data_IF_422011341202
#
_entry.id   IF_422011341202
#
_cell.length_a   1.000
_cell.length_b   1.000
_cell.length_c   1.000
_cell.angle_alpha   90.00
_cell.angle_beta   90.00
_cell.angle_gamma   90.00
#
_symmetry.space_group_name_H-M   'P 1'
#
loop_
_entity.id
_entity.type
_entity.pdbx_description
1 polymer ?
#
# COMPACT_ATOMS: atom_id res chain seq x y z
N UNK A 1 -22.75 21.55 -47.70
CA UNK A 1 -22.16 20.33 -47.49
C UNK A 1 -21.32 20.87 -46.05
N UNK A 2 -21.47 21.18 -44.72
CA UNK A 2 -21.01 21.39 -43.39
C UNK A 2 -19.83 20.08 -42.91
N UNK A 3 -19.06 20.80 -43.64
CA UNK A 3 -17.37 19.84 -42.92
C UNK A 3 -17.90 19.30 -41.05
N UNK A 4 -17.68 18.28 -41.74
CA UNK A 4 -17.85 17.98 -39.69
C UNK A 4 -16.46 18.91 -39.10
N UNK A 5 -16.96 18.58 -37.88
CA UNK A 5 -15.74 19.14 -37.10
C UNK A 5 -14.95 18.28 -36.49
N UNK A 6 -13.30 18.19 -35.94
CA UNK A 6 -12.90 16.97 -35.73
C UNK A 6 -12.76 16.65 -34.11
N UNK A 7 -13.66 17.16 -33.56
CA UNK A 7 -14.48 16.63 -32.30
C UNK A 7 -15.13 15.15 -32.11
N UNK A 8 -15.71 14.34 -33.14
CA UNK A 8 -16.12 13.57 -33.02
C UNK A 8 -15.72 12.21 -33.98
N UNK A 9 -14.24 12.24 -33.52
CA UNK A 9 -13.92 10.52 -33.21
C UNK A 9 -13.95 10.62 -32.12
N UNK A 10 -14.91 9.38 -31.40
CA UNK A 10 -14.78 8.83 -30.68
C UNK A 10 -14.03 7.86 -30.08
N UNK A 11 -13.13 8.11 -29.13
CA UNK A 11 -11.97 7.44 -28.63
C UNK A 11 -12.14 5.72 -28.42
N UNK A 12 -11.53 5.05 -28.93
CA UNK A 12 -12.17 3.62 -28.73
C UNK A 12 -12.10 3.45 -27.37
N UNK A 13 -12.98 2.61 -26.59
CA UNK A 13 -13.02 2.30 -25.22
C UNK A 13 -11.98 1.31 -25.18
N UNK A 14 -10.77 2.13 -24.55
CA UNK A 14 -9.25 1.72 -24.52
C UNK A 14 -9.75 0.86 -22.77
N UNK A 15 -9.49 -0.47 -22.65
CA UNK A 15 -9.74 -1.22 -21.69
C UNK A 15 -8.13 -0.94 -20.70
N UNK A 16 -8.24 -0.63 -19.86
CA UNK A 16 -7.25 -0.47 -18.46
C UNK A 16 -7.34 -1.41 -18.04
N UNK A 17 -6.21 -2.22 -17.42
CA UNK A 17 -6.39 -2.87 -16.81
C UNK A 17 -5.14 -3.22 -16.23
N UNK A 18 -4.84 -4.15 -14.83
CA UNK A 18 -3.27 -4.63 -14.81
C UNK A 18 -2.77 -5.37 -15.48
N UNK A 19 -0.97 -4.91 -15.51
CA UNK A 19 0.06 -5.63 -16.43
C UNK A 19 0.13 -7.41 -16.18
N UNK A 20 -0.01 -7.79 -17.29
CA UNK A 20 -0.59 -9.56 -16.83
C UNK A 20 1.30 -10.19 -17.33
N UNK A 21 1.75 -11.27 -16.92
CA UNK A 21 2.63 -12.23 -17.00
C UNK A 21 3.14 -11.95 -18.69
N UNK A 22 1.93 -12.08 -19.53
CA UNK A 22 2.23 -12.12 -20.50
C UNK A 22 1.96 -11.02 -21.83
N UNK A 23 1.60 -9.76 -21.12
CA UNK A 23 1.97 -8.86 -22.25
C UNK A 23 3.34 -8.44 -22.34
N UNK A 24 3.81 -8.00 -23.27
CA UNK A 24 4.73 -7.79 -24.40
C UNK A 24 5.68 -6.36 -23.86
N UNK A 25 6.60 -6.52 -22.41
CA UNK A 25 7.62 -5.61 -22.26
C UNK A 25 8.59 -4.86 -23.10
N UNK A 26 8.79 -5.54 -24.66
CA UNK A 26 9.17 -5.01 -25.09
C UNK A 26 8.45 -3.69 -25.99
N UNK A 27 6.96 -3.77 -26.26
CA UNK A 27 6.46 -2.92 -26.81
C UNK A 27 5.73 -2.15 -25.69
N UNK A 28 5.88 -2.30 -24.26
CA UNK A 28 5.23 -1.29 -23.31
C UNK A 28 6.88 -0.49 -23.33
N UNK A 29 7.95 -1.27 -23.74
CA UNK A 29 9.05 -0.40 -23.38
C UNK A 29 9.18 1.11 -24.44
N UNK A 30 8.78 0.62 -25.42
CA UNK A 30 8.99 1.49 -26.75
C UNK A 30 7.99 2.66 -27.09
N UNK A 31 6.56 2.08 -26.06
CA UNK A 31 5.92 2.72 -26.39
C UNK A 31 6.51 4.20 -25.05
N UNK A 32 6.73 3.72 -23.83
CA UNK A 32 7.07 4.56 -23.07
C UNK A 32 8.35 5.25 -23.67
N UNK A 33 9.39 5.06 -24.21
CA UNK A 33 10.67 5.84 -24.83
C UNK A 33 9.76 6.59 -26.21
N UNK A 34 8.67 6.40 -26.76
CA UNK A 34 8.13 7.51 -27.53
C UNK A 34 7.09 9.01 -26.34
N UNK A 35 6.68 8.44 -25.39
CA UNK A 35 6.01 9.06 -24.85
C UNK A 35 6.74 10.34 -24.50
N UNK A 36 8.00 9.69 -24.01
CA UNK A 36 9.05 10.60 -23.05
C UNK A 36 10.00 11.74 -24.27
N UNK A 37 10.07 10.75 -25.86
CA UNK A 37 10.53 11.54 -26.42
C UNK A 37 10.65 12.94 -26.70
N UNK A 38 9.60 13.28 -26.83
CA UNK A 38 9.58 15.35 -26.43
C UNK A 38 9.88 15.98 -24.96
N UNK A 39 10.10 15.42 -24.19
CA UNK A 39 10.83 15.74 -22.88
C UNK A 39 12.09 15.60 -23.13
N UNK A 40 12.60 14.42 -23.87
CA UNK A 40 13.73 14.48 -24.01
C UNK A 40 14.62 15.41 -24.96
N UNK A 41 13.82 15.67 -25.79
CA UNK A 41 14.44 16.38 -26.84
C UNK A 41 14.27 18.18 -26.29
N UNK A 42 13.52 18.22 -25.04
CA UNK A 42 13.36 19.75 -24.68
C UNK A 42 14.46 19.35 -23.46
N UNK A 43 15.51 18.81 -23.63
CA UNK A 43 16.36 18.13 -22.95
C UNK A 43 16.51 17.85 -21.23
N UNK A 44 15.37 17.55 -20.98
CA UNK A 44 14.85 16.45 -20.16
C UNK A 44 14.74 14.93 -19.90
N UNK A 45 16.37 14.67 -19.22
CA UNK A 45 16.86 12.81 -19.20
C UNK A 45 16.17 12.31 -18.56
N UNK A 46 14.50 12.26 -18.63
CA UNK A 46 13.95 11.49 -18.11
C UNK A 46 14.15 10.14 -18.32
N UNK A 47 14.29 9.14 -16.96
CA UNK A 47 14.36 7.43 -17.40
C UNK A 47 14.19 6.57 -18.67
N UNK A 48 12.47 6.77 -18.46
CA UNK A 48 11.93 6.43 -19.33
C UNK A 48 11.66 7.25 -20.92
N UNK A 49 12.47 8.12 -20.77
CA UNK A 49 12.97 8.53 -22.43
C UNK A 49 13.98 7.33 -23.34
N UNK A 50 14.53 6.43 -22.47
CA UNK A 50 15.67 5.67 -22.95
C UNK A 50 16.18 4.32 -22.27
N UNK A 51 14.88 4.07 -21.38
CA UNK A 51 15.09 3.07 -20.97
C UNK A 51 14.83 1.68 -21.55
N UNK A 52 15.55 0.16 -21.25
CA UNK A 52 15.80 -0.62 -21.52
C UNK A 52 14.42 -1.62 -20.97
N UNK A 53 14.28 -2.96 -21.68
CA UNK A 53 13.09 -4.05 -21.08
C UNK A 53 13.81 -4.19 -19.43
N UNK A 54 14.91 -4.51 -19.53
CA UNK A 54 15.26 -4.27 -18.13
C UNK A 54 14.97 -3.91 -17.34
N UNK A 55 15.04 -2.94 -17.41
CA UNK A 55 14.42 -1.38 -16.74
C UNK A 55 13.18 -1.62 -16.59
N UNK A 56 12.54 -1.55 -17.39
CA UNK A 56 11.38 -1.99 -17.62
C UNK A 56 10.63 -2.66 -16.81
N UNK A 57 10.84 -3.95 -16.56
CA UNK A 57 10.51 -5.03 -16.37
C UNK A 57 11.17 -4.60 -14.42
N UNK A 58 12.03 -4.47 -14.10
CA UNK A 58 12.41 -3.74 -12.50
C UNK A 58 11.32 -2.85 -11.72
N UNK A 59 11.09 -2.00 -13.28
CA UNK A 59 9.93 -1.11 -12.30
C UNK A 59 9.01 -1.45 -12.58
N UNK A 60 8.39 -2.15 -13.44
CA UNK A 60 6.63 -2.53 -13.21
C UNK A 60 6.62 -3.77 -11.94
N UNK A 61 7.59 -4.47 -11.40
CA UNK A 61 7.81 -4.97 -10.34
C UNK A 61 7.73 -4.76 -9.14
N UNK A 62 7.85 -3.27 -8.85
CA UNK A 62 7.74 -2.96 -7.35
C UNK A 62 6.56 -2.46 -6.82
N UNK A 63 5.12 -2.69 -7.51
CA UNK A 63 4.08 -2.93 -6.63
C UNK A 63 3.14 -3.13 -8.02
N UNK A 64 2.48 -2.30 -8.05
CA UNK A 64 1.70 -2.58 -9.87
C UNK A 64 1.50 -1.75 -10.87
N UNK A 65 1.62 -1.95 -12.16
CA UNK A 65 1.48 -1.36 -13.39
C UNK A 65 0.15 -1.72 -14.04
N UNK A 66 -0.36 -0.55 -13.95
CA UNK A 66 -2.12 -0.41 -14.93
C UNK A 66 -1.71 -0.12 -16.81
N UNK A 67 -1.98 -0.89 -17.33
CA UNK A 67 -1.53 -0.24 -19.34
C UNK A 67 -3.45 -0.65 -19.43
N UNK A 68 -3.05 0.22 -20.49
CA UNK A 68 -3.71 0.82 -21.75
C UNK A 68 -3.65 -0.31 -22.94
N UNK A 69 -4.55 -0.48 -23.43
CA UNK A 69 -4.66 -2.05 -24.13
C UNK A 69 -5.31 -1.10 -25.56
N UNK A 70 -5.22 -1.31 -26.76
CA UNK A 70 -5.54 -1.24 -28.16
C UNK A 70 -6.20 -2.23 -28.34
N UNK A 71 -7.53 -2.29 -29.73
CA UNK A 71 -8.02 -3.26 -30.06
C UNK A 71 -6.87 -3.98 -30.96
N UNK A 72 -5.78 -3.89 -30.99
CA UNK A 72 -4.36 -5.02 -31.21
C UNK A 72 -3.71 -5.53 -30.04
N UNK A 73 -4.42 -5.47 -29.35
CA UNK A 73 -3.26 -5.70 -27.76
C UNK A 73 -2.13 -5.13 -27.53
N UNK A 74 -1.96 -3.91 -28.27
CA UNK A 74 -0.94 -3.10 -28.17
C UNK A 74 -0.61 -2.40 -26.61
N UNK A 75 0.28 -1.60 -26.00
CA UNK A 75 0.07 -1.08 -24.83
C UNK A 75 -0.02 0.48 -25.73
N UNK A 76 -0.93 1.28 -25.12
CA UNK A 76 -1.09 2.71 -25.49
C UNK A 76 -0.92 3.48 -24.27
N UNK A 77 -1.05 3.25 -23.61
CA UNK A 77 -0.55 3.59 -22.16
C UNK A 77 -0.22 3.27 -20.45
N UNK A 78 0.43 3.91 -20.09
CA UNK A 78 0.93 3.07 -18.35
C UNK A 78 1.18 3.86 -17.34
N UNK A 79 0.92 3.36 -15.86
CA UNK A 79 1.60 4.03 -14.93
C UNK A 79 1.94 2.77 -14.35
N UNK A 80 2.48 3.11 -13.40
CA UNK A 80 3.00 2.26 -12.26
C UNK A 80 2.88 2.74 -11.15
N UNK A 81 2.62 2.08 -9.93
CA UNK A 81 2.55 2.46 -8.88
C UNK A 81 3.17 1.70 -7.46
N UNK A 82 4.39 2.53 -6.95
CA UNK A 82 4.66 1.32 -6.10
C UNK A 82 4.56 1.70 -4.33
N UNK A 83 4.57 0.79 -3.79
CA UNK A 83 4.44 0.95 -2.17
C UNK A 83 5.84 1.58 -1.59
N UNK A 84 5.52 2.72 -0.62
CA UNK A 84 6.86 3.40 0.23
C UNK A 84 8.46 2.08 -0.20
N UNK A 85 9.69 3.35 -0.15
CA UNK A 85 10.56 3.15 -0.03
C UNK A 85 10.97 2.45 0.77
N UNK A 86 12.20 1.18 1.48
CA UNK A 86 12.88 1.50 2.45
C UNK A 86 14.05 1.86 2.40
N UNK A 87 14.76 2.95 2.90
CA UNK A 87 16.25 3.10 2.46
C UNK A 87 17.25 2.33 3.17
N UNK A 88 16.97 1.55 4.08
CA UNK A 88 17.90 0.10 3.93
C UNK A 88 18.18 -0.08 2.79
N UNK A 89 16.97 -0.72 1.92
CA UNK A 89 17.31 -1.67 0.37
C UNK A 89 17.25 -0.58 -0.95
N UNK A 90 17.04 0.31 -0.64
CA UNK A 90 16.93 1.85 -1.60
C UNK A 90 17.90 3.11 -1.20
N UNK A 91 19.02 2.94 -0.99
CA UNK A 91 19.78 3.73 -0.23
C UNK A 91 19.29 5.66 -1.14
N UNK A 92 19.15 5.24 -2.41
CA UNK A 92 19.31 6.08 -3.32
C UNK A 92 17.87 7.59 -2.28
N UNK A 93 16.92 6.79 -2.05
CA UNK A 93 15.69 7.27 -1.26
C UNK A 93 16.26 8.03 0.12
N UNK A 94 17.16 8.18 0.59
CA UNK A 94 18.15 8.13 2.18
C UNK A 94 17.16 9.88 2.34
N UNK A 95 17.42 10.63 1.32
CA UNK A 95 17.02 11.88 1.46
C UNK A 95 15.72 12.48 0.97
N UNK A 96 15.12 11.52 0.34
CA UNK A 96 13.31 11.67 0.11
C UNK A 96 12.63 11.03 0.75
N UNK A 97 12.04 11.28 1.73
CA UNK A 97 11.62 11.11 3.63
C UNK A 97 9.99 10.75 3.11
N UNK A 98 9.35 11.29 1.40
CA UNK A 98 8.33 11.44 1.21
C UNK A 98 8.28 10.60 0.20
N UNK A 99 8.95 9.56 -0.21
CA UNK A 99 9.33 8.35 -1.02
C UNK A 99 8.87 6.97 0.38
N UNK A 100 9.08 7.61 1.83
CA UNK A 100 9.45 6.65 2.63
C UNK A 100 8.04 6.74 3.46
N UNK A 101 7.36 7.55 3.35
CA UNK A 101 6.42 7.39 4.15
C UNK A 101 4.69 6.34 4.16
N UNK A 102 4.52 5.71 5.18
CA UNK A 102 3.99 3.83 4.99
C UNK A 102 2.66 4.00 4.40
N UNK A 103 2.20 5.86 4.60
CA UNK A 103 0.88 5.38 4.18
C UNK A 103 0.48 6.76 2.79
N UNK A 104 1.78 6.22 1.55
CA UNK A 104 2.09 7.25 0.81
C UNK A 104 2.38 6.18 -0.56
N UNK A 105 1.61 5.94 -1.37
CA UNK A 105 2.01 5.32 -2.66
C UNK A 105 2.62 6.47 -3.45
N UNK A 106 3.76 5.79 -4.60
CA UNK A 106 4.52 6.53 -5.11
C UNK A 106 4.25 6.02 -7.33
N UNK A 107 3.74 6.98 -7.99
CA UNK A 107 3.47 7.11 -8.88
C UNK A 107 4.76 7.32 -9.93
N UNK A 108 5.07 6.53 -10.35
CA UNK A 108 5.77 6.38 -11.30
C UNK A 108 5.69 5.66 -12.96
N UNK A 109 6.67 6.39 -13.64
CA UNK A 109 6.41 5.19 -15.42
C UNK A 109 5.03 5.64 -15.92
N UNK A 110 4.54 6.64 -16.13
CA UNK A 110 3.54 7.27 -16.45
C UNK A 110 3.62 7.82 -17.81
N UNK A 111 3.54 7.19 -18.80
CA UNK A 111 3.12 7.34 -20.13
C UNK A 111 1.87 7.26 -20.98
N UNK A 112 1.51 8.03 -21.77
CA UNK A 112 0.92 7.29 -22.75
C UNK A 112 0.97 7.97 -24.02
N UNK A 113 1.01 7.36 -25.34
CA UNK A 113 1.15 7.11 -26.21
C UNK A 113 0.98 8.17 -27.44
N UNK A 114 2.08 9.17 -27.71
CA UNK A 114 1.59 10.16 -28.35
C UNK A 114 0.80 10.93 -29.45
N UNK A 115 -0.06 9.74 -30.16
CA UNK A 115 -0.95 10.04 -30.51
C UNK A 115 -2.16 9.87 -29.97
N UNK A 116 -2.37 9.18 -28.76
CA UNK A 116 -3.49 9.41 -27.99
C UNK A 116 -3.31 10.27 -26.58
N UNK A 117 -2.43 11.15 -26.28
CA UNK A 117 -2.40 12.59 -25.60
C UNK A 117 -3.28 13.85 -26.11
N UNK A 118 -3.81 13.94 -24.60
CA UNK A 118 -4.95 14.95 -24.90
C UNK A 118 -6.27 14.03 -25.24
N UNK A 119 -6.34 12.82 -25.23
CA UNK A 119 -7.52 12.00 -25.78
C UNK A 119 -8.66 12.14 -24.06
N UNK A 120 -7.67 12.22 -22.92
CA UNK A 120 -8.75 12.15 -21.68
C UNK A 120 -7.94 10.89 -21.35
N UNK A 121 -7.31 9.66 -21.92
CA UNK A 121 -6.57 8.06 -22.05
C UNK A 121 -5.54 8.61 -20.52
N UNK A 122 -4.77 9.73 -20.21
CA UNK A 122 -4.07 10.01 -19.46
C UNK A 122 -4.44 10.13 -17.97
N UNK A 123 -6.18 11.27 -18.08
CA UNK A 123 -6.61 11.16 -16.93
C UNK A 123 -7.61 10.12 -16.08
N UNK A 124 -7.87 9.03 -17.40
CA UNK A 124 -8.20 7.83 -16.71
C UNK A 124 -7.41 6.91 -16.34
N UNK A 125 -6.20 6.75 -16.74
CA UNK A 125 -5.04 6.11 -16.03
C UNK A 125 -4.79 6.56 -14.91
N UNK A 126 -4.72 8.06 -14.95
CA UNK A 126 -4.09 8.72 -13.54
C UNK A 126 -5.77 7.83 -12.16
N UNK A 127 -6.86 8.03 -12.61
CA UNK A 127 -8.00 8.27 -12.01
C UNK A 127 -7.88 6.20 -11.17
N UNK A 128 -7.48 5.36 -12.32
CA UNK A 128 -7.30 4.06 -11.95
C UNK A 128 -5.99 4.47 -10.74
N UNK A 129 -4.97 4.86 -10.90
CA UNK A 129 -4.16 4.59 -10.23
C UNK A 129 -4.58 5.03 -9.33
N UNK A 130 -4.96 6.42 -8.92
CA UNK A 130 -5.60 6.55 -7.93
C UNK A 130 -6.58 6.00 -6.66
N UNK A 131 -7.21 5.26 -7.89
CA UNK A 131 -8.91 4.38 -6.88
C UNK A 131 -7.59 2.80 -6.57
N UNK A 132 -6.41 2.44 -7.42
CA UNK A 132 -5.47 1.38 -6.60
C UNK A 132 -4.99 1.87 -5.35
N UNK A 133 -4.22 2.88 -5.22
CA UNK A 133 -4.22 2.97 -4.22
C UNK A 133 -4.57 3.45 -3.29
N UNK A 134 -6.15 3.99 -3.25
CA UNK A 134 -6.89 3.77 -2.20
C UNK A 134 -7.08 2.70 -1.53
N UNK A 135 -7.17 1.22 -2.91
CA UNK A 135 -8.03 0.31 -2.61
C UNK A 135 -6.65 -0.63 -1.56
N UNK A 136 -5.82 -0.34 -1.86
CA UNK A 136 -4.46 -1.01 -1.09
C UNK A 136 -4.33 -0.22 0.26
N UNK A 137 -5.02 0.70 0.87
CA UNK A 137 -4.88 1.65 1.77
C UNK A 137 -4.38 2.38 2.22
N UNK A 138 -3.28 3.15 0.63
CA UNK A 138 -2.57 4.16 0.87
C UNK A 138 -3.40 5.80 0.94
N UNK A 139 -3.58 6.66 2.20
CA UNK A 139 -4.09 7.87 2.17
C UNK A 139 -3.42 8.91 1.28
N UNK A 140 -2.49 8.72 0.87
CA UNK A 140 -2.09 9.46 -0.06
C UNK A 140 -1.15 8.99 -1.41
N UNK A 141 -0.90 9.81 -2.69
CA UNK A 141 0.04 9.22 -3.34
C UNK A 141 0.82 10.70 -3.73
N UNK A 142 2.23 10.01 -4.34
CA UNK A 142 2.98 11.51 -4.87
C UNK A 142 3.66 10.96 -5.92
N UNK A 143 4.28 11.88 -6.49
CA UNK A 143 5.14 11.75 -7.77
C UNK A 143 5.95 12.52 -7.75
N UNK A 144 6.95 12.81 -8.98
CA UNK A 144 7.92 13.62 -9.31
C UNK A 144 7.62 13.96 -10.60
N UNK A 145 7.97 15.24 -11.60
CA UNK A 145 8.41 15.47 -12.30
C UNK A 145 9.62 16.57 -12.31
N UNK A 146 9.69 17.20 -14.10
CA UNK A 146 10.84 17.60 -14.24
C UNK A 146 10.36 19.24 -13.85
N UNK A 147 11.22 20.39 -13.15
CA UNK A 147 10.34 21.80 -12.89
C UNK A 147 10.30 22.50 -13.75
N UNK A 148 11.21 22.01 -15.30
CA UNK A 148 10.90 22.80 -16.47
C UNK A 148 9.53 22.64 -17.44
N UNK A 149 8.71 21.32 -16.66
CA UNK A 149 8.18 20.95 -16.94
C UNK A 149 6.61 21.40 -17.01
N UNK A 150 6.27 23.12 -17.03
CA UNK A 150 5.25 23.75 -17.07
C UNK A 150 3.58 22.58 -17.00
N UNK A 151 3.80 22.54 -18.17
CA UNK A 151 2.54 21.49 -19.07
C UNK A 151 2.24 20.64 -17.85
N UNK A 152 2.98 19.58 -17.27
CA UNK A 152 2.82 18.56 -16.66
C UNK A 152 2.64 18.91 -15.55
N UNK A 153 3.14 20.01 -14.47
CA UNK A 153 2.60 20.61 -13.20
C UNK A 153 1.18 21.03 -13.29
N UNK A 154 0.97 21.58 -14.40
CA UNK A 154 0.29 22.32 -14.44
C UNK A 154 -1.30 21.70 -14.51
N UNK A 155 -1.16 20.56 -15.20
CA UNK A 155 -1.94 19.23 -15.86
C UNK A 155 -2.07 18.21 -14.54
N UNK A 156 -1.18 18.00 -13.40
CA UNK A 156 -1.35 17.24 -12.37
C UNK A 156 -2.28 18.29 -11.52
N UNK A 157 -1.75 19.56 -11.36
CA UNK A 157 -2.74 20.64 -10.00
C UNK A 157 -3.45 20.35 -10.31
N UNK A 158 -4.34 20.60 -11.90
CA UNK A 158 -5.88 20.37 -12.07
C UNK A 158 -6.55 19.53 -11.85
N UNK A 159 -5.54 18.02 -11.81
CA UNK A 159 -5.99 16.86 -11.06
C UNK A 159 -5.94 16.95 -9.12
N UNK A 160 -5.47 17.85 -8.86
CA UNK A 160 -5.65 17.92 -7.25
C UNK A 160 -4.67 17.55 -6.74
N UNK A 161 -3.44 17.71 -7.28
CA UNK A 161 -2.05 17.18 -6.98
C UNK A 161 -1.54 18.92 -6.06
N UNK A 162 -0.74 19.01 -5.65
CA UNK A 162 0.07 20.51 -4.43
C UNK A 162 1.26 19.93 -4.76
N UNK A 163 1.77 21.20 -5.19
CA UNK A 163 3.30 20.53 -4.81
C UNK A 163 4.03 20.51 -3.54
N UNK A 164 4.84 20.08 -2.87
CA UNK A 164 4.93 19.58 -1.75
C UNK A 164 6.35 19.86 -1.53
N UNK A 165 7.67 19.84 -2.54
CA UNK A 165 9.04 20.12 -2.38
C UNK A 165 9.85 19.86 -4.08
N UNK A 166 10.90 19.69 -3.76
CA UNK A 166 11.82 19.18 -5.01
C UNK A 166 13.15 18.73 -4.27
N UNK A 167 13.41 17.42 -5.76
CA UNK A 167 14.78 16.78 -5.37
C UNK A 167 15.79 16.97 -6.78
N UNK A 168 16.81 16.92 -6.17
CA UNK A 168 17.69 16.70 -7.97
C UNK A 168 18.41 15.60 -7.33
N UNK A 169 17.94 14.67 -8.47
CA UNK A 169 18.06 13.27 -8.60
C UNK A 169 19.71 13.15 -9.26
N UNK A 170 20.59 12.47 -8.48
CA UNK A 170 21.58 11.95 -9.44
C UNK A 170 21.61 11.29 -10.60
N UNK A 171 22.35 11.95 -12.21
CA UNK A 171 22.50 12.11 -13.14
C UNK A 171 21.07 12.95 -14.03
N UNK A 172 20.71 13.08 -13.80
CA UNK A 172 19.38 14.04 -13.69
C UNK A 172 19.59 15.47 -14.19
N UNK A 173 19.63 16.05 -15.23
CA UNK A 173 19.54 17.34 -16.10
C UNK A 173 18.88 18.34 -15.59
N UNK A 174 17.65 18.38 -15.00
CA UNK A 174 16.26 19.18 -14.40
C UNK A 174 16.64 18.90 -12.50
N UNK A 175 15.97 20.16 -12.17
CA UNK A 175 15.25 19.27 -10.73
C UNK A 175 14.14 19.04 -10.90
N UNK A 176 13.77 17.88 -10.01
CA UNK A 176 12.44 17.74 -9.99
C UNK A 176 11.41 17.99 -9.22
N UNK A 177 10.01 18.54 -9.14
CA UNK A 177 9.01 19.16 -8.17
C UNK A 177 8.11 17.94 -8.22
N UNK A 178 8.45 17.61 -6.80
CA UNK A 178 7.39 16.71 -6.03
C UNK A 178 6.11 17.32 -6.13
N UNK A 179 5.15 16.47 -6.41
CA UNK A 179 3.72 16.96 -6.49
C UNK A 179 2.68 15.41 -5.61
N UNK A 180 2.23 15.83 -4.38
CA UNK A 180 0.97 15.11 -3.72
C UNK A 180 -0.20 15.43 -3.66
N UNK A 181 -1.29 14.27 -4.15
CA UNK A 181 -2.28 14.45 -3.34
C UNK A 181 -2.80 13.31 -2.15
N UNK A 182 -4.21 14.11 -1.81
CA UNK A 182 -4.52 13.34 -0.68
C UNK A 182 -6.03 12.31 -1.17
N UNK A 183 -5.62 11.16 -1.10
CA UNK A 183 -6.66 10.27 -1.26
C UNK A 183 -7.83 10.25 -0.06
N UNK A 184 -7.36 9.70 0.92
CA UNK A 184 -8.30 9.68 2.19
C UNK A 184 -8.60 11.00 3.13
N UNK A 185 -9.25 11.63 2.59
CA UNK A 185 -9.45 12.90 3.52
C UNK A 185 -9.95 12.95 4.90
N UNK A 186 -9.02 13.08 6.27
CA UNK A 186 -9.77 12.58 7.45
C UNK A 186 -10.67 13.45 7.90
N UNK A 187 -11.00 14.65 7.10
CA UNK A 187 -11.96 15.21 8.06
C UNK A 187 -13.45 14.79 7.16
N UNK A 188 -13.46 14.46 5.93
CA UNK A 188 -14.56 13.77 4.89
C UNK A 188 -14.76 12.45 5.28
N UNK A 189 -13.87 11.68 5.58
CA UNK A 189 -14.08 10.05 6.29
C UNK A 189 -13.04 9.43 7.26
N UNK A 190 -13.35 9.91 8.49
CA UNK A 190 -12.71 10.08 9.56
C UNK A 190 -12.38 8.80 10.08
N UNK A 191 -13.64 7.80 10.09
CA UNK A 191 -13.54 6.76 10.09
C UNK A 191 -12.65 5.81 9.71
N UNK A 192 -12.81 5.67 8.19
CA UNK A 192 -11.36 4.91 7.42
C UNK A 192 -10.64 5.66 7.39
N UNK A 193 -10.10 6.92 7.85
CA UNK A 193 -8.71 7.76 8.23
C UNK A 193 -8.26 7.00 9.45
N UNK A 194 -8.90 6.42 10.47
CA UNK A 194 -9.17 6.52 11.72
C UNK A 194 -8.33 4.76 11.79
N UNK A 195 -9.54 4.09 11.46
CA UNK A 195 -8.62 2.49 10.71
C UNK A 195 -7.62 2.27 10.27
N UNK A 196 -7.31 3.07 9.25
CA UNK A 196 -6.23 2.89 8.16
C UNK A 196 -5.22 3.73 8.96
N UNK A 197 -4.98 4.55 10.01
CA UNK A 197 -3.93 4.18 11.35
C UNK A 197 -3.71 3.20 12.32
N UNK A 198 -4.71 2.58 12.32
CA UNK A 198 -4.92 1.10 13.22
C UNK A 198 -4.19 0.33 12.82
N UNK A 199 -4.66 0.06 11.45
CA UNK A 199 -4.23 -1.09 10.46
C UNK A 199 -2.50 -1.16 10.47
N UNK A 200 -2.13 0.36 10.12
CA UNK A 200 -0.52 0.41 10.16
C UNK A 200 -0.09 0.17 11.34
N UNK A 201 -0.24 0.77 12.80
CA UNK A 201 0.14 0.39 14.14
C UNK A 201 -0.11 -0.53 14.23
N UNK A 202 -0.81 -2.07 13.92
CA UNK A 202 -1.44 -3.09 14.10
C UNK A 202 0.03 -4.15 13.57
N UNK A 203 0.33 -3.55 12.33
CA UNK A 203 1.71 -4.34 11.53
C UNK A 203 2.66 -3.31 12.40
N UNK A 204 2.87 -2.13 11.84
CA UNK A 204 4.26 -2.07 13.06
C UNK A 204 4.72 -2.05 14.27
N UNK A 205 3.67 -2.45 14.97
CA UNK A 205 3.94 -2.83 16.30
C UNK A 205 4.36 -4.56 16.51
N UNK A 206 3.41 -5.24 15.37
CA UNK A 206 3.76 -6.54 15.67
C UNK A 206 5.31 -6.93 14.65
N UNK A 207 5.46 -6.38 13.89
CA UNK A 207 6.99 -6.32 13.65
C UNK A 207 8.20 -5.94 14.41
N UNK A 208 7.65 -4.71 15.03
CA UNK A 208 9.12 -4.19 16.57
C UNK A 208 9.04 -5.43 17.29
N UNK A 209 7.85 -5.58 17.44
CA UNK A 209 7.83 -6.65 18.76
C UNK A 209 8.73 -7.86 18.28
N UNK A 210 8.20 -8.72 16.85
CA UNK A 210 8.98 -9.78 16.18
C UNK A 210 10.35 -9.82 15.97
N UNK A 211 10.92 -8.39 16.58
CA UNK A 211 12.68 -8.42 16.69
C UNK A 211 12.99 -8.55 17.75
N UNK A 212 12.11 -8.07 18.88
CA UNK A 212 12.60 -8.61 19.91
C UNK A 212 12.57 -10.25 20.35
N UNK A 213 11.14 -10.72 19.96
CA UNK A 213 10.69 -12.00 20.03
C UNK A 213 12.19 -13.12 19.22
N UNK A 214 12.32 -12.50 18.23
CA UNK A 214 13.33 -13.42 17.30
C UNK A 214 15.22 -13.49 18.43
N UNK A 215 15.44 -12.97 19.26
CA UNK A 215 16.32 -12.83 20.12
C UNK A 215 16.09 -13.69 20.80
N UNK A 216 15.42 -14.36 21.76
CA UNK A 216 14.73 -15.48 22.19
C UNK A 216 15.17 -16.91 21.98
N UNK A 217 15.85 -17.44 22.95
CA UNK A 217 15.80 -19.02 22.41
C UNK A 217 14.79 -19.58 22.38
N UNK A 218 14.52 -20.97 22.12
CA UNK A 218 13.34 -21.47 21.75
C UNK A 218 12.14 -21.71 23.00
N UNK A 219 13.50 -22.09 23.84
CA UNK A 219 13.14 -22.52 25.92
C UNK A 219 12.41 -21.47 26.42
N UNK A 220 13.17 -20.38 25.95
CA UNK A 220 12.26 -18.73 26.54
C UNK A 220 11.15 -18.63 25.91
N UNK A 221 11.01 -18.76 24.88
CA UNK A 221 10.12 -18.32 23.99
C UNK A 221 8.46 -19.23 24.18
N UNK A 222 8.77 -20.65 24.76
CA UNK A 222 8.00 -21.72 24.94
C UNK A 222 7.90 -21.76 26.87
N UNK A 223 8.73 -20.90 27.84
CA UNK A 223 8.80 -20.75 29.01
C UNK A 223 7.20 -19.85 29.19
N UNK A 224 6.39 -21.25 30.65
CA UNK A 224 5.46 -20.49 31.02
C UNK A 224 5.64 -19.32 32.09
N UNK A 225 5.41 -18.56 31.54
CA UNK A 225 5.35 -17.19 32.10
C UNK A 225 3.99 -16.06 32.99
N UNK A 226 3.01 -17.27 33.27
CA UNK A 226 2.10 -17.03 33.84
C UNK A 226 1.25 -15.83 32.87
N UNK A 227 0.99 -15.81 31.61
CA UNK A 227 0.36 -15.45 30.44
C UNK A 227 -1.13 -16.74 30.54
N UNK A 228 -2.22 -15.60 30.29
CA UNK A 228 -3.22 -16.31 30.08
C UNK A 228 -2.97 -17.64 28.92
N UNK A 229 -2.31 -17.37 27.77
CA UNK A 229 -1.86 -18.64 27.01
C UNK A 229 -0.45 -19.46 27.54
N UNK A 230 0.09 -19.05 28.48
CA UNK A 230 0.90 -19.72 29.27
C UNK A 230 2.17 -19.06 29.06
N UNK A 231 2.65 -18.63 27.63
CA UNK A 231 4.04 -18.35 26.89
C UNK A 231 3.55 -17.29 26.20
N UNK A 232 5.10 -16.81 25.70
CA UNK A 232 5.13 -16.01 24.48
C UNK A 232 4.36 -16.64 23.08
N UNK A 233 5.05 -17.74 23.30
CA UNK A 233 4.67 -18.59 21.54
C UNK A 233 3.02 -18.52 21.47
N UNK A 234 2.92 -19.13 23.02
CA UNK A 234 1.13 -19.73 22.99
C UNK A 234 0.78 -18.19 22.43
N UNK A 235 0.53 -17.04 22.85
CA UNK A 235 0.06 -15.84 23.00
C UNK A 235 0.36 -15.25 21.73
N UNK A 236 1.84 -15.39 20.90
CA UNK A 236 1.74 -15.13 19.70
C UNK A 236 0.99 -16.24 19.03
N UNK A 237 0.87 -17.37 18.62
CA UNK A 237 -0.13 -18.10 18.53
C UNK A 237 -1.92 -17.86 19.00
N UNK A 238 -2.14 -17.38 19.42
CA UNK A 238 -3.40 -17.07 20.01
C UNK A 238 -3.83 -15.47 18.82
N UNK A 239 -2.90 -14.40 18.65
CA UNK A 239 -2.67 -13.39 18.22
C UNK A 239 -2.85 -14.05 16.85
N UNK A 240 -2.34 -14.68 15.96
CA UNK A 240 -2.37 -15.70 14.94
C UNK A 240 -4.31 -16.42 14.81
N UNK A 241 -4.22 -16.95 15.36
CA UNK A 241 -5.99 -17.58 15.25
C UNK A 241 -6.86 -16.58 15.61
N UNK A 242 -6.90 -15.25 16.74
CA UNK A 242 -7.79 -14.24 16.73
C UNK A 242 -8.12 -13.55 15.01
N UNK A 243 -6.72 -12.69 14.96
CA UNK A 243 -6.67 -12.36 14.14
C UNK A 243 -6.53 -12.52 12.40
N UNK A 244 -6.24 -13.57 11.87
CA UNK A 244 -5.97 -14.14 10.85
C UNK A 244 -7.05 -15.48 10.56
N UNK A 245 -6.90 -16.55 11.39
CA UNK A 245 -7.52 -17.40 11.15
C UNK A 245 -9.24 -17.14 11.98
N UNK A 246 -9.66 -16.39 12.33
CA UNK A 246 -11.20 -16.27 12.77
C UNK A 246 -11.90 -14.85 12.31
N UNK A 247 -10.69 -13.43 12.98
CA UNK A 247 -11.45 -12.54 12.27
C UNK A 247 -11.26 -11.60 11.01
N UNK A 248 -10.01 -11.96 9.93
CA UNK A 248 -9.97 -12.00 8.61
C UNK A 248 -11.02 -12.30 7.92
N UNK A 249 -11.25 -13.84 7.82
CA UNK A 249 -12.16 -14.49 7.44
C UNK A 249 -13.64 -13.69 7.75
N UNK A 250 -14.19 -13.75 8.83
CA UNK A 250 -15.43 -13.02 8.60
C UNK A 250 -15.18 -11.71 7.81
N UNK A 251 -14.37 -10.83 7.73
CA UNK A 251 -14.35 -9.75 7.00
C UNK A 251 -14.35 -9.51 5.49
N UNK A 252 -13.23 -10.59 4.92
CA UNK A 252 -12.80 -10.74 4.04
C UNK A 252 -13.42 -11.95 3.32
N UNK A 253 -14.50 -12.25 3.96
CA UNK A 253 -15.24 -13.53 3.23
C UNK A 253 -16.48 -13.84 3.47
N UNK A 254 -17.08 -13.45 4.82
CA UNK A 254 -17.68 -13.55 4.89
C UNK A 254 -18.10 -15.31 5.77
N UNK A 255 -16.88 -15.69 6.11
CA UNK A 255 -16.38 -16.74 6.71
C UNK A 255 -16.71 -16.72 7.71
N UNK A 256 -17.26 -18.03 8.77
CA UNK A 256 -16.90 -17.75 10.46
C UNK A 256 -16.52 -19.28 10.79
N UNK A 257 -15.14 -19.12 10.81
CA UNK A 257 -14.50 -20.47 11.18
C UNK A 257 -14.87 -21.07 12.15
N UNK A 258 -14.33 -22.24 12.78
CA UNK A 258 -14.13 -23.26 14.14
C UNK A 258 -13.04 -23.19 14.28
N UNK A 259 -12.20 -22.55 15.07
CA UNK A 259 -10.72 -22.32 15.78
C UNK A 259 -10.69 -22.03 17.14
N UNK A 260 -9.88 -23.18 17.97
CA UNK A 260 -9.97 -23.00 19.25
C UNK A 260 -8.93 -22.05 19.44
N UNK A 261 -9.59 -20.76 20.40
CA UNK A 261 -8.52 -19.71 20.65
C UNK A 261 -7.35 -20.14 21.62
N UNK A 262 -7.21 -21.10 21.66
CA UNK A 262 -5.78 -21.77 22.06
C UNK A 262 -4.78 -22.69 21.46
N UNK A 263 -5.55 -22.50 20.47
CA UNK A 263 -4.64 -23.63 19.05
C UNK A 263 -3.16 -23.55 19.05
N UNK A 264 -2.29 -24.21 18.65
CA UNK A 264 -1.17 -24.02 17.97
C UNK A 264 -1.44 -24.31 16.79
N UNK A 265 -1.68 -23.36 16.10
CA UNK A 265 -1.61 -22.96 14.75
C UNK A 265 -0.70 -23.19 13.70
N UNK A 266 0.49 -22.33 14.28
CA UNK A 266 1.78 -22.70 13.95
C UNK A 266 2.95 -22.69 14.79
N UNK A 267 3.40 -24.66 14.87
CA UNK A 267 4.38 -24.11 15.92
C UNK A 267 5.49 -23.96 15.29
N UNK A 268 6.06 -23.69 14.40
CA UNK A 268 7.44 -23.30 14.18
C UNK A 268 7.25 -21.60 14.26
N UNK A 269 8.41 -21.15 14.92
CA UNK A 269 8.83 -19.75 15.53
C UNK A 269 8.55 -18.92 13.86
N UNK A 270 9.77 -19.27 13.30
CA UNK A 270 9.88 -18.23 11.93
C UNK A 270 8.58 -18.01 10.82
N UNK A 271 8.07 -19.22 11.06
CA UNK A 271 6.81 -18.95 10.11
C UNK A 271 5.84 -18.36 10.58
N UNK A 272 5.62 -18.78 12.33
CA UNK A 272 4.48 -17.69 13.33
C UNK A 272 4.96 -16.63 12.91
N UNK A 273 6.16 -16.00 12.99
CA UNK A 273 6.27 -14.45 12.80
C UNK A 273 6.34 -14.22 11.22
N UNK A 274 6.14 -14.58 10.07
CA UNK A 274 5.76 -15.08 8.94
C UNK A 274 4.39 -14.34 8.33
N UNK A 275 3.88 -15.44 9.08
CA UNK A 275 2.28 -15.40 9.03
C UNK A 275 2.11 -14.17 9.62
N UNK A 276 2.06 -13.70 10.88
CA UNK A 276 1.78 -12.73 11.90
C UNK A 276 1.83 -11.52 11.11
N UNK A 277 2.97 -11.39 10.55
CA UNK A 277 3.68 -10.09 10.14
C UNK A 277 2.98 -10.26 8.69
N UNK A 278 2.69 -11.14 7.92
CA UNK A 278 2.08 -10.97 6.12
C UNK A 278 0.35 -10.29 7.14
N UNK A 279 -0.13 -11.24 7.80
CA UNK A 279 -1.76 -11.51 8.18
C UNK A 279 -1.98 -10.04 8.69
N UNK A 280 -0.96 -9.06 9.28
CA UNK A 280 -1.49 -7.74 9.53
C UNK A 280 -1.53 -6.53 8.70
N UNK A 281 -0.54 -6.88 7.50
CA UNK A 281 -0.77 -6.29 6.29
C UNK A 281 -1.83 -5.99 5.52
N UNK A 282 -2.29 -7.21 5.52
CA UNK A 282 -3.72 -7.66 4.48
C UNK A 282 -4.96 -6.34 5.64
N UNK A 283 -4.93 -5.85 6.95
CA UNK A 283 -5.71 -5.03 7.29
C UNK A 283 -6.37 -3.72 6.11
N UNK A 284 -5.10 -3.04 5.37
CA UNK A 284 -4.72 -2.05 4.94
C UNK A 284 -5.82 -2.17 3.35
N UNK A 285 -5.13 -2.98 2.84
CA UNK A 285 -6.35 -2.84 1.99
C UNK A 285 -7.62 -3.42 1.57
N UNK A 286 -7.86 -4.04 2.64
CA UNK A 286 -9.54 -4.38 3.86
C UNK A 286 -9.85 -2.84 3.48
N UNK A 287 -9.28 -2.23 4.77
CA UNK A 287 -10.25 -0.82 5.15
C UNK A 287 -10.19 0.36 4.03
N UNK A 288 -9.20 -0.07 3.21
CA UNK A 288 -8.97 1.25 2.32
C UNK A 288 -10.09 0.54 0.86
N UNK A 289 -10.50 -0.44 0.28
CA UNK A 289 -11.17 -1.08 -0.46
C UNK A 289 -12.82 -1.17 0.24
N UNK A 290 -13.28 -1.22 1.44
CA UNK A 290 -14.76 -1.19 1.88
C UNK A 290 -15.13 0.16 1.59
N UNK A 291 -16.35 -0.02 0.74
CA UNK A 291 -17.49 0.94 0.71
C UNK A 291 -17.81 1.65 2.28
N UNK A 292 -18.22 2.55 1.67
CA UNK A 292 -18.73 3.54 2.82
C UNK A 292 -19.74 3.01 3.89
N UNK A 293 -20.82 2.79 3.25
CA UNK A 293 -22.36 1.85 3.89
C UNK A 293 -21.64 1.10 4.46
N UNK A 294 -20.71 -0.25 3.87
CA UNK A 294 -20.37 -1.05 4.87
C UNK A 294 -19.85 -0.48 6.14
N UNK A 295 -18.64 0.66 5.72
CA UNK A 295 -18.12 0.98 7.71
C UNK A 295 -19.17 1.48 8.29
N UNK A 296 -20.40 2.01 7.90
CA UNK A 296 -21.34 2.16 8.66
C UNK A 296 -22.40 0.99 9.17
N UNK A 297 -21.93 -0.27 8.37
CA UNK A 297 -23.14 -1.14 8.78
C UNK A 297 -22.80 -1.77 9.64
N UNK A 298 -22.84 -3.60 9.31
CA UNK A 298 -22.80 -4.43 10.52
C UNK A 298 -22.16 -5.74 9.96
N UNK A 299 -21.05 -6.14 10.80
CA UNK A 299 -20.77 -7.90 10.63
C UNK A 299 -21.46 -8.74 11.21
N UNK A 300 -22.00 -9.22 10.05
CA UNK A 300 -22.03 -10.67 10.71
C UNK A 300 -21.42 -12.21 10.92
N UNK A 301 -21.56 -12.70 11.65
CA UNK A 301 -20.69 -14.04 11.80
C UNK A 301 -21.27 -15.07 13.07
N UNK A 302 -20.60 -16.27 13.10
CA UNK A 302 -21.42 -17.26 14.21
C UNK A 302 -19.87 -17.00 15.18
N UNK A 303 -19.99 -17.45 16.13
CA UNK A 303 -19.31 -17.04 17.41
C UNK A 303 -18.66 -19.28 17.49
N UNK A 304 -17.21 -19.33 17.99
CA UNK A 304 -17.41 -20.87 17.84
C UNK A 304 -18.13 -21.76 18.68
N UNK A 305 -19.40 -21.37 19.47
CA UNK A 305 -20.21 -22.06 20.56
C UNK A 305 -21.15 -21.95 19.35
N UNK A 306 -21.18 -21.63 17.88
CA UNK A 306 -22.49 -21.54 16.95
C UNK A 306 -23.42 -20.23 17.12
N UNK A 307 -23.31 -19.34 18.19
CA UNK A 307 -24.35 -18.24 18.04
C UNK A 307 -24.28 -17.35 17.15
N UNK A 308 -25.07 -17.06 16.38
CA UNK A 308 -25.20 -15.88 15.42
C UNK A 308 -25.12 -14.54 16.24
N UNK A 309 -24.13 -13.56 15.84
CA UNK A 309 -23.90 -12.31 15.94
C UNK A 309 -23.95 -11.37 14.86
N UNK A 310 -24.69 -10.14 15.61
CA UNK A 310 -24.50 -8.90 14.58
C UNK A 310 -24.00 -7.86 15.32
N UNK A 311 -23.20 -7.05 14.68
CA UNK A 311 -22.51 -6.06 15.66
C UNK A 311 -21.88 -4.75 14.61
N UNK A 312 -21.86 -3.41 15.06
CA UNK A 312 -21.30 -2.56 14.33
C UNK A 312 -19.62 -2.82 13.43
N UNK A 313 -19.45 -2.77 12.49
CA UNK A 313 -18.89 -3.47 11.31
C UNK A 313 -17.12 -2.88 11.85
N UNK A 314 -17.39 -0.97 12.00
CA UNK A 314 -15.79 -0.24 12.06
C UNK A 314 -15.71 -0.62 13.88
N UNK A 315 -16.50 -0.49 14.74
CA UNK A 315 -16.24 -0.77 15.96
C UNK A 315 -15.76 -2.11 16.30
N UNK A 316 -16.39 -2.98 15.59
CA UNK A 316 -15.65 -4.46 16.01
C UNK A 316 -14.21 -4.65 15.38
N UNK A 317 -14.47 -4.15 14.05
CA UNK A 317 -12.86 -4.07 13.64
C UNK A 317 -11.98 -3.42 14.57
N UNK A 318 -12.08 -1.96 15.52
CA UNK A 318 -11.55 -1.45 16.40
C UNK A 318 -11.19 -2.55 17.39
N UNK A 319 -12.27 -3.17 17.77
CA UNK A 319 -11.56 -4.74 18.75
C UNK A 319 -10.80 -5.39 18.16
N UNK A 320 -10.41 -5.70 17.09
CA UNK A 320 -9.43 -6.48 16.13
C UNK A 320 -8.27 -6.13 16.62
N UNK A 321 -8.11 -4.29 16.73
CA UNK A 321 -6.68 -3.92 16.71
C UNK A 321 -6.30 -3.52 18.16
N UNK A 322 -7.37 -3.33 18.74
CA UNK A 322 -7.04 -2.97 20.52
C UNK A 322 -7.06 -4.39 21.35
N UNK A 323 -7.88 -5.83 20.64
CA UNK A 323 -7.28 -6.94 21.29
C UNK A 323 -5.26 -7.38 20.87
N UNK A 324 -5.17 -6.97 19.52
CA UNK A 324 -3.55 -6.93 19.05
C UNK A 324 -2.59 -6.55 19.98
N UNK A 325 -3.00 -5.21 20.20
CA UNK A 325 -2.83 -4.22 21.17
C UNK A 325 -2.39 -4.94 22.81
N UNK A 326 -3.43 -5.30 23.69
CA UNK A 326 -3.88 -6.26 24.71
C UNK A 326 -2.57 -7.19 24.71
N UNK A 327 -2.51 -8.05 23.67
CA UNK A 327 -1.69 -9.15 23.48
C UNK A 327 -0.45 -9.01 23.70
N UNK A 328 0.08 -8.08 22.68
CA UNK A 328 1.15 -7.45 22.36
C UNK A 328 1.70 -6.64 23.82
N UNK A 329 1.30 -6.39 24.52
CA UNK A 329 1.12 -5.66 25.91
C UNK A 329 1.66 -6.94 26.71
N UNK A 330 1.17 -7.92 26.95
CA UNK A 330 1.18 -9.15 27.48
C UNK A 330 2.84 -10.32 26.93
N UNK A 331 2.66 -9.63 26.01
CA UNK A 331 4.16 -10.80 25.39
C UNK A 331 5.51 -9.44 25.70
N UNK A 332 5.15 -8.23 26.16
CA UNK A 332 6.39 -6.78 26.51
C UNK A 332 6.66 -7.34 27.99
N UNK A 333 4.76 -7.75 28.53
CA UNK A 333 5.61 -7.88 30.06
C UNK A 333 5.99 -9.15 30.32
N UNK A 334 6.01 -10.26 29.73
CA UNK A 334 6.42 -11.62 29.55
C UNK A 334 8.73 -11.34 29.35
N UNK A 335 8.72 -10.29 28.43
CA UNK A 335 10.44 -10.20 27.61
C UNK A 335 10.81 -9.27 28.71
N UNK A 336 10.06 -9.12 29.62
CA UNK A 336 10.37 -8.00 30.58
C UNK A 336 10.35 -8.78 32.37
N UNK A 337 9.68 -9.51 32.21
CA UNK A 337 10.00 -10.52 33.00
C UNK A 337 11.15 -12.42 33.20
N UNK A 338 11.64 -12.16 31.90
CA UNK A 338 12.67 -12.82 31.91
C UNK A 338 13.77 -12.46 31.41
N UNK A 339 13.86 -10.98 32.07
CA UNK A 339 15.21 -9.75 31.84
C UNK A 339 15.23 -9.75 30.78
N UNK A 340 14.64 -9.69 29.57
CA UNK A 340 14.99 -9.49 27.98
C UNK A 340 14.32 -8.03 28.03
N UNK A 341 14.62 -7.07 26.73
CA UNK A 341 14.79 -6.17 26.52
C UNK A 341 13.08 -6.09 25.77
N UNK A 342 12.25 -5.19 26.21
CA UNK A 342 10.96 -4.88 25.59
C UNK A 342 11.24 -3.84 25.04
N UNK A 343 10.30 -4.02 23.63
CA UNK A 343 10.26 -2.69 22.57
C UNK A 343 8.59 -1.94 23.38
N UNK A 344 9.28 -0.59 23.18
CA UNK A 344 8.09 0.31 23.30
C UNK A 344 7.13 0.39 22.05
N UNK A 345 5.95 0.21 22.60
CA UNK A 345 4.72 -0.33 20.92
C UNK A 345 3.46 1.32 21.30
N UNK A 346 3.81 2.07 22.06
CA UNK A 346 2.42 2.98 21.45
C UNK A 346 2.45 3.43 20.39
N UNK A 347 1.17 3.75 20.21
CA UNK A 347 0.32 4.36 18.76
C UNK A 347 1.67 5.79 18.60
N UNK A 348 1.48 6.55 19.83
CA UNK A 348 2.25 7.62 19.22
C UNK A 348 4.01 7.72 18.68
N UNK A 349 4.39 6.71 19.02
CA UNK A 349 5.53 6.46 18.71
C UNK A 349 5.93 6.40 17.11
N UNK A 350 4.94 4.72 16.64
CA UNK A 350 4.62 4.89 15.23
C UNK A 350 4.19 6.39 14.50
N UNK A 351 3.04 7.57 15.11
CA UNK A 351 2.93 8.39 14.60
C UNK A 351 4.01 9.57 14.19
N UNK A 352 5.10 9.56 15.68
CA UNK A 352 6.02 10.46 15.64
C UNK A 352 7.00 10.05 14.44
N UNK A 353 7.52 9.12 14.35
CA UNK A 353 8.03 8.22 13.05
C UNK A 353 7.25 8.52 11.63
N UNK A 354 6.46 8.49 11.23
CA UNK A 354 5.52 8.86 10.29
C UNK A 354 5.47 10.27 9.93
N UNK A 355 5.48 10.96 10.98
CA UNK A 355 5.69 12.79 10.92
C UNK A 355 7.25 13.09 10.52
N UNK A 356 8.35 12.59 10.75
CA UNK A 356 9.59 12.86 10.45
C UNK A 356 9.83 12.40 8.88
N UNK A 357 8.91 11.51 8.72
CA UNK A 357 8.60 11.18 7.13
C UNK A 357 8.27 11.97 6.06
N UNK A 358 6.93 13.00 6.59
CA UNK A 358 6.29 13.75 5.87
C UNK A 358 6.42 14.70 5.44
#
# INVERSE_FOLDING_TARGET
VRAARPEDRAVPELAIRPLQPADDLGALTAMLNRAYAGLAAAGMNFTAATQDEATTRRRVARGACLVAIDAAGAPVGSVCIAPPYDAAADPWVAEARWLQAPDTAHLHQFGVEPALQRSGLGTRLLAAAEQWAREQGFARIVLDTAAPAAHLRAWYGRSGYAEVGSAQWAGKTYRSVMLRKVLVDPVADPMRAHLLVMARYDGWATRRLMEHVDALDDADCRRDTGLYFRSIHGTLNHLLVAGQLLWWPRYARGESPMVKLDAEAEPDRQRLRARLVEGTANWLPLVGAVPAERLQGAIEYRRITGEAMRLPWAATLMHVFNHGTHHRGQVTAALTALGRPAPELDLVYMLQREQALS
#
